data_IF_783615333122
#
_entry.id   IF_783615333122
#
_cell.length_a   1.000
_cell.length_b   1.000
_cell.length_c   1.000
_cell.angle_alpha   90.00
_cell.angle_beta   90.00
_cell.angle_gamma   90.00
#
_symmetry.space_group_name_H-M   'P 1'
#
loop_
_entity.id
_entity.type
_entity.pdbx_description
1 polymer ?
#
# COMPACT_ATOMS: atom_id res chain seq x y z
N UNK A 1 -15.29 9.85 29.21
CA UNK A 1 -14.76 9.66 27.67
C UNK A 1 -13.27 10.26 27.19
N UNK A 2 -13.11 11.17 28.20
CA UNK A 2 -11.55 11.67 27.57
C UNK A 2 -10.10 10.60 27.78
N UNK A 3 -10.50 9.92 29.04
CA UNK A 3 -9.37 8.89 29.62
C UNK A 3 -8.92 7.81 28.41
N UNK A 4 -10.11 6.83 27.69
CA UNK A 4 -10.17 6.00 27.07
C UNK A 4 -9.86 6.67 25.57
N UNK A 5 -9.76 8.05 25.19
CA UNK A 5 -9.61 8.25 23.82
C UNK A 5 -8.15 8.24 24.33
N UNK A 6 -7.93 8.75 24.89
CA UNK A 6 -5.85 8.98 25.52
C UNK A 6 -5.51 7.37 25.56
N UNK A 7 -6.12 6.81 25.95
CA UNK A 7 -5.64 5.04 25.96
C UNK A 7 -5.50 4.79 24.41
N UNK A 8 -6.71 5.06 24.16
CA UNK A 8 -6.36 4.40 22.39
C UNK A 8 -5.28 4.39 21.40
N UNK A 9 -5.06 6.24 21.69
CA UNK A 9 -4.07 7.39 21.00
C UNK A 9 -2.39 6.67 21.29
N UNK A 10 -2.64 6.39 22.76
CA UNK A 10 -1.51 5.90 23.26
C UNK A 10 -0.53 4.67 22.58
N UNK A 11 -1.93 3.29 22.64
CA UNK A 11 -1.59 2.54 21.57
C UNK A 11 -1.22 2.45 20.08
N UNK A 12 -2.10 3.27 19.02
CA UNK A 12 -2.26 3.91 18.01
C UNK A 12 -0.42 3.80 17.88
N UNK A 13 -0.05 5.09 18.55
CA UNK A 13 1.45 5.44 18.60
C UNK A 13 2.49 4.05 18.54
N UNK A 14 1.90 3.46 19.78
CA UNK A 14 3.09 2.22 20.22
C UNK A 14 2.88 1.19 18.66
N UNK A 15 1.98 0.72 18.02
CA UNK A 15 1.76 0.08 16.82
C UNK A 15 2.75 1.06 15.71
N UNK A 16 2.40 2.36 15.76
CA UNK A 16 3.22 3.08 14.69
C UNK A 16 4.43 3.07 14.82
N UNK A 17 5.24 3.20 15.72
CA UNK A 17 6.57 2.88 16.36
C UNK A 17 7.14 1.54 16.20
N UNK A 18 6.24 0.62 16.58
CA UNK A 18 6.71 -0.95 15.96
C UNK A 18 6.45 -1.03 14.14
N UNK A 19 5.99 -0.29 13.58
CA UNK A 19 5.66 -0.51 12.15
C UNK A 19 6.94 0.02 11.70
N UNK A 20 7.14 1.45 12.08
CA UNK A 20 8.84 2.44 11.88
C UNK A 20 9.79 0.87 11.81
N UNK A 21 10.22 0.19 12.75
CA UNK A 21 10.47 0.06 13.56
C UNK A 21 10.89 -1.75 12.58
N UNK A 22 10.08 -2.16 12.48
CA UNK A 22 9.96 -3.47 11.24
C UNK A 22 10.23 -2.77 9.88
N UNK A 23 10.05 -2.11 9.48
CA UNK A 23 10.04 -1.17 8.47
C UNK A 23 11.48 -1.10 7.79
N UNK A 24 12.18 -0.97 9.09
CA UNK A 24 13.83 -0.03 8.66
C UNK A 24 14.52 -1.62 8.51
N UNK A 25 14.06 -2.78 9.55
CA UNK A 25 15.15 -3.79 9.03
C UNK A 25 14.30 -4.84 7.84
N UNK A 26 13.28 -4.45 7.49
CA UNK A 26 13.14 -4.88 6.20
C UNK A 26 13.35 -4.64 5.16
N UNK A 27 14.09 -5.29 4.32
CA UNK A 27 14.76 -5.03 2.86
C UNK A 27 13.66 -4.86 2.18
N UNK A 28 12.84 -5.62 1.77
CA UNK A 28 11.84 -5.54 0.88
C UNK A 28 10.83 -4.41 1.31
N UNK A 29 10.17 -4.28 2.16
CA UNK A 29 9.08 -3.06 2.55
C UNK A 29 10.50 -1.54 2.26
N UNK A 30 11.21 -1.60 2.77
CA UNK A 30 12.45 -0.60 2.08
C UNK A 30 11.94 0.17 0.27
N UNK A 31 12.08 -1.30 -0.49
CA UNK A 31 12.37 -1.66 -1.69
C UNK A 31 10.82 -0.85 -1.90
N UNK A 32 9.62 -1.08 -1.26
CA UNK A 32 8.65 -0.45 -1.96
C UNK A 32 8.23 0.49 -1.31
N UNK A 33 8.82 1.56 -0.12
CA UNK A 33 8.56 2.57 0.43
C UNK A 33 9.49 3.52 -0.64
N UNK A 34 10.13 3.27 -1.57
CA UNK A 34 10.40 4.13 -2.64
C UNK A 34 9.91 4.27 -4.29
N UNK A 35 8.72 3.78 -3.98
CA UNK A 35 7.37 3.37 -5.16
C UNK A 35 6.78 5.28 -4.72
N UNK A 36 6.81 6.20 -5.78
CA UNK A 36 6.15 7.35 -5.14
C UNK A 36 4.70 6.47 -4.58
N UNK A 37 3.81 7.40 -3.67
CA UNK A 37 2.44 7.38 -3.07
C UNK A 37 2.68 6.36 -1.94
N UNK A 38 3.93 5.30 -2.57
CA UNK A 38 4.21 4.24 -1.04
C UNK A 38 4.66 4.51 0.02
N UNK A 39 4.40 4.65 1.30
CA UNK A 39 4.86 4.96 2.81
C UNK A 39 5.03 3.40 3.31
N UNK A 40 5.89 3.99 4.39
CA UNK A 40 6.29 2.97 5.63
C UNK A 40 5.06 2.26 5.96
N UNK A 41 3.75 2.24 6.36
CA UNK A 41 2.50 1.85 6.70
C UNK A 41 2.03 0.60 4.86
N UNK A 42 2.25 1.36 4.14
CA UNK A 42 1.76 0.60 3.02
C UNK A 42 2.84 -0.26 2.70
N UNK A 43 4.07 -0.05 2.54
CA UNK A 43 5.10 -1.15 2.42
C UNK A 43 5.04 -2.32 3.32
N UNK A 44 5.02 -2.00 4.34
CA UNK A 44 4.70 -2.84 5.36
C UNK A 44 3.52 -4.15 5.48
N UNK A 45 2.44 -3.40 4.82
CA UNK A 45 1.32 -3.81 4.76
C UNK A 45 1.39 -4.74 3.41
N UNK A 46 1.97 -4.20 2.29
CA UNK A 46 2.43 -5.12 1.23
C UNK A 46 3.01 -6.22 1.62
N UNK A 47 3.79 -6.02 2.35
CA UNK A 47 4.92 -7.13 2.66
C UNK A 47 4.18 -8.59 3.30
N UNK A 48 3.67 -7.92 4.54
CA UNK A 48 2.49 -9.02 5.09
C UNK A 48 1.41 -9.60 4.56
N UNK A 49 0.60 -8.86 3.70
CA UNK A 49 -0.53 -9.07 2.91
C UNK A 49 -0.36 -10.33 1.62
N UNK A 50 1.21 -9.98 1.35
CA UNK A 50 1.49 -11.52 0.05
C UNK A 50 2.16 -12.20 0.73
N UNK A 51 1.39 -13.56 0.50
CA UNK A 51 2.04 -15.06 1.56
C UNK A 51 2.72 -15.47 -0.14
N UNK A 52 2.78 -15.44 -0.95
CA UNK A 52 3.35 -15.94 -2.31
C UNK A 52 3.62 -14.70 -3.18
N UNK A 53 4.94 -13.58 -3.32
CA UNK A 53 4.67 -13.27 -4.57
C UNK A 53 4.44 -13.74 -6.01
N UNK A 54 4.72 -14.85 -6.20
CA UNK A 54 4.48 -15.54 -7.47
C UNK A 54 2.99 -16.09 -8.28
N UNK A 55 2.10 -15.71 -7.15
CA UNK A 55 0.43 -15.52 -7.66
C UNK A 55 0.34 -14.88 -8.63
N UNK A 56 1.40 -13.41 -8.88
CA UNK A 56 1.19 -12.60 -9.83
C UNK A 56 2.01 -13.21 -10.70
N UNK A 57 1.29 -13.03 -11.96
CA UNK A 57 1.51 -13.51 -13.38
C UNK A 57 2.77 -12.36 -13.90
N UNK A 58 2.49 -11.23 -13.44
CA UNK A 58 3.57 -9.91 -14.07
C UNK A 58 3.48 -8.89 -13.16
N UNK A 59 5.14 -7.95 -12.84
CA UNK A 59 4.59 -6.89 -12.22
C UNK A 59 3.34 -5.60 -12.43
N UNK A 60 2.77 -6.21 -14.18
CA UNK A 60 1.98 -5.25 -14.32
C UNK A 60 0.65 -5.42 -13.80
N UNK A 61 0.24 -6.70 -13.22
CA UNK A 61 -0.73 -7.83 -12.17
C UNK A 61 -0.56 -7.32 -10.94
N UNK A 62 0.73 -7.12 -10.81
CA UNK A 62 0.78 -7.12 -9.05
C UNK A 62 0.73 -5.22 -8.79
N UNK A 63 0.88 -4.40 -10.19
CA UNK A 63 0.72 -2.85 -10.02
C UNK A 63 -1.02 -2.34 -9.64
N UNK A 64 -1.73 -3.74 -10.99
CA UNK A 64 -2.74 -3.61 -11.28
C UNK A 64 -3.44 -3.45 -9.65
N UNK A 65 -3.49 -4.42 -9.39
CA UNK A 65 -3.93 -5.21 -7.65
C UNK A 65 -3.82 -4.11 -6.21
N UNK A 66 -2.28 -3.40 -6.88
CA UNK A 66 -2.48 -2.28 -5.55
C UNK A 66 -2.92 -1.13 -5.74
N UNK A 67 -3.30 -0.73 -7.20
CA UNK A 67 -4.01 0.14 -7.43
C UNK A 67 -3.18 1.24 -7.94
N UNK A 68 -2.06 1.03 -8.34
CA UNK A 68 -0.76 2.08 -8.74
C UNK A 68 -0.79 1.99 -10.54
N UNK A 69 -1.97 1.75 -11.19
CA UNK A 69 -1.97 1.85 -12.48
C UNK A 69 -2.70 2.72 -12.52
N UNK A 70 -2.22 3.23 -13.69
CA UNK A 70 -3.39 4.82 -14.74
C UNK A 70 -4.71 4.42 -14.74
N UNK A 71 -5.78 5.04 -14.05
CA UNK A 71 -7.04 4.72 -14.65
C UNK A 71 -6.90 4.98 -16.84
N UNK A 72 -8.03 4.09 -16.59
CA UNK A 72 -8.11 3.88 -18.40
C UNK A 72 -9.89 4.11 -18.26
N UNK A 73 -9.91 5.46 -19.07
CA UNK A 73 -11.55 5.37 -19.53
C UNK A 73 -11.15 5.20 -21.13
N UNK A 74 -12.05 4.58 -21.67
CA UNK A 74 -12.13 4.37 -22.93
C UNK A 74 -13.35 4.95 -23.63
N UNK A 75 -14.01 5.14 -24.44
CA UNK A 75 -15.29 6.00 -24.78
C UNK A 75 -15.23 6.34 -26.32
N UNK A 76 -15.67 5.93 -27.21
CA UNK A 76 -15.66 5.81 -28.66
C UNK A 76 -14.44 5.42 -29.30
N UNK A 77 -13.34 4.38 -28.69
CA UNK A 77 -12.46 4.17 -29.48
C UNK A 77 -10.85 4.84 -29.11
N UNK A 78 -10.89 5.62 -28.48
CA UNK A 78 -10.00 6.52 -27.52
C UNK A 78 -9.68 6.20 -26.68
N UNK A 79 -8.56 5.92 -26.36
CA UNK A 79 -7.76 5.51 -24.86
C UNK A 79 -7.21 6.77 -24.41
N UNK A 80 -7.70 7.04 -23.23
CA UNK A 80 -7.16 8.26 -22.32
C UNK A 80 -6.80 7.43 -21.26
N UNK A 81 -5.60 7.93 -20.52
CA UNK A 81 -4.95 7.54 -19.16
C UNK A 81 -4.65 8.62 -18.36
N UNK A 82 -5.96 8.54 -17.47
CA UNK A 82 -5.61 9.14 -16.52
C UNK A 82 -5.01 9.34 -15.21
N UNK A 83 -5.20 9.88 -14.01
CA UNK A 83 -4.60 9.86 -12.50
C UNK A 83 -4.64 8.29 -12.14
N UNK A 84 -3.28 7.68 -11.20
CA UNK A 84 -3.48 6.57 -10.87
C UNK A 84 -5.17 6.34 -10.09
N UNK A 85 -5.04 5.07 -10.79
CA UNK A 85 -6.49 4.49 -10.27
C UNK A 85 -6.93 4.27 -8.69
N UNK A 86 -5.70 4.33 -7.86
CA UNK A 86 -6.62 4.11 -6.41
C UNK A 86 -7.43 3.46 -6.42
N UNK A 87 -7.55 1.90 -7.35
CA UNK A 87 -8.77 0.95 -7.05
C UNK A 87 -8.10 -0.32 -6.98
N UNK A 88 -7.33 -0.64 -6.01
CA UNK A 88 -6.46 -1.59 -5.67
C UNK A 88 -7.29 -2.54 -4.36
N UNK A 89 -6.65 -2.95 -3.92
CA UNK A 89 -6.87 -3.91 -2.73
C UNK A 89 -7.41 -2.72 -1.69
N UNK A 90 -8.54 -2.78 -1.29
CA UNK A 90 -9.24 -1.67 -0.09
C UNK A 90 -8.60 -1.89 0.95
N UNK A 91 -8.22 -2.84 1.83
CA UNK A 91 -6.85 -2.67 2.74
C UNK A 91 -5.96 -2.13 2.17
N UNK A 92 -5.42 -1.62 1.18
CA UNK A 92 -4.54 -1.35 0.68
C UNK A 92 -4.06 -0.31 0.15
#
# INVERSE_FOLDING_TARGET
MGNQLRALKAQILEFDRRIIAWHRSNATSKRLDAIPGVGPALATALVASIADPKAFRSGRDFSAWVGLVPKQNSSGGKDKLGSISKQGDRYL
#
